data_IF_971391415350
#
_entry.id   IF_971391415350
#
_cell.length_a   1.000
_cell.length_b   1.000
_cell.length_c   1.000
_cell.angle_alpha   90.00
_cell.angle_beta   90.00
_cell.angle_gamma   90.00
#
_symmetry.space_group_name_H-M   'P 1'
#
loop_
_entity.id
_entity.type
_entity.pdbx_description
1 polymer ?
#
# COMPACT_ATOMS: atom_id res chain seq x y z
N UNK A 1 -18.00 17.18 2.88
CA UNK A 1 -18.17 15.51 2.79
C UNK A 1 -18.06 15.32 1.28
N UNK A 2 -17.39 14.59 0.44
CA UNK A 2 -17.03 14.17 -0.37
C UNK A 2 -17.90 12.51 -0.13
N UNK A 3 -19.03 12.19 -1.25
CA UNK A 3 -18.88 11.04 -1.29
C UNK A 3 -18.50 10.40 -2.27
N UNK A 4 -17.72 9.10 -2.11
CA UNK A 4 -16.48 8.40 -3.10
C UNK A 4 -18.34 7.49 -3.63
N UNK A 5 -18.37 7.41 -5.06
CA UNK A 5 -19.24 6.51 -5.22
C UNK A 5 -18.39 5.58 -6.30
N UNK A 6 -17.10 4.93 -6.03
CA UNK A 6 -16.73 4.13 -6.71
C UNK A 6 -16.73 2.86 -6.31
N UNK A 7 -17.13 2.12 -7.63
CA UNK A 7 -17.02 0.07 -7.18
C UNK A 7 -15.57 -0.09 -7.18
N UNK A 8 -15.52 -0.84 -6.17
CA UNK A 8 -14.26 -1.76 -6.08
C UNK A 8 -14.15 -3.45 -5.26
N UNK A 9 -13.24 -4.52 -5.65
CA UNK A 9 -13.36 -5.12 -5.45
C UNK A 9 -12.69 -5.41 -3.71
N UNK A 10 -12.04 -4.36 -3.39
CA UNK A 10 -11.35 -5.00 -1.81
C UNK A 10 -10.98 -3.56 -1.63
N UNK A 11 -11.69 -2.73 -0.64
CA UNK A 11 -11.17 -1.45 0.34
C UNK A 11 -10.10 -2.03 0.91
N UNK A 12 -8.69 -1.57 0.92
CA UNK A 12 -7.74 -1.75 2.36
C UNK A 12 -7.68 -0.28 3.38
N UNK A 13 -7.98 -0.28 4.09
CA UNK A 13 -7.86 0.50 5.30
C UNK A 13 -6.49 0.87 5.98
N UNK A 14 -5.53 2.30 5.81
CA UNK A 14 -4.56 2.45 5.83
C UNK A 14 -3.35 2.22 4.80
N UNK A 15 -3.09 3.08 4.74
CA UNK A 15 -1.47 3.84 3.11
C UNK A 15 -0.12 3.76 4.06
N UNK A 16 -0.37 2.71 4.89
CA UNK A 16 0.95 2.24 6.05
C UNK A 16 1.93 1.11 5.13
N UNK A 17 2.78 0.56 5.54
CA UNK A 17 3.47 -0.49 4.42
C UNK A 17 3.07 -1.58 4.68
N UNK A 18 2.33 -1.93 5.63
CA UNK A 18 0.97 -3.24 5.12
C UNK A 18 -0.39 -3.09 4.21
N UNK A 19 0.10 -2.00 4.46
CA UNK A 19 -1.41 -1.91 3.60
C UNK A 19 -1.53 -1.86 2.24
N UNK A 20 0.05 -0.85 1.80
CA UNK A 20 0.21 -0.29 0.56
C UNK A 20 0.94 -2.17 0.06
N UNK A 21 1.98 -2.46 1.14
CA UNK A 21 1.80 -4.01 0.44
C UNK A 21 1.13 -4.58 0.47
N UNK A 22 -0.30 -5.07 0.94
CA UNK A 22 -1.23 -5.67 0.48
C UNK A 22 -1.86 -4.92 -0.85
N UNK A 23 -2.15 -3.91 -1.10
CA UNK A 23 -2.38 -3.51 -2.08
C UNK A 23 -1.89 -3.77 -3.58
N UNK A 24 -0.35 -3.70 -3.22
CA UNK A 24 0.25 -3.99 -4.77
C UNK A 24 0.12 -5.49 -5.02
N UNK A 25 0.13 -6.13 -4.13
CA UNK A 25 0.27 -7.71 -3.91
C UNK A 25 -1.43 -8.24 -4.79
N UNK A 26 -2.21 -7.47 -4.65
CA UNK A 26 -3.53 -7.70 -5.03
C UNK A 26 -3.66 -7.31 -6.64
N UNK A 27 -3.21 -5.89 -6.91
CA UNK A 27 -3.21 -5.28 -7.88
C UNK A 27 -2.27 -6.30 -9.34
N UNK A 28 -1.64 -6.52 -9.43
CA UNK A 28 -0.56 -8.13 -9.80
C UNK A 28 -1.53 -8.70 -10.70
N UNK A 29 -2.19 -9.84 -9.67
CA UNK A 29 -3.45 -10.06 -10.54
C UNK A 29 -4.58 -9.70 -10.96
N UNK A 30 -4.82 -8.29 -10.93
CA UNK A 30 -5.85 -7.34 -11.61
C UNK A 30 -7.11 -7.12 -10.67
N UNK A 31 -6.69 -7.17 -9.46
CA UNK A 31 -7.71 -7.00 -8.62
C UNK A 31 -8.13 -5.68 -8.15
N UNK A 32 -9.19 -4.98 -8.33
CA UNK A 32 -9.81 -3.39 -8.10
C UNK A 32 -9.42 -3.11 -6.85
N UNK A 33 -8.51 -2.57 -6.21
CA UNK A 33 -8.05 -2.00 -4.85
C UNK A 33 -8.38 -0.60 -4.62
N UNK A 34 -9.39 -0.13 -3.50
CA UNK A 34 -9.44 1.20 -2.92
C UNK A 34 -8.51 1.58 -2.04
N UNK A 35 -7.74 2.10 -1.38
CA UNK A 35 -7.07 2.80 -0.06
C UNK A 35 -7.39 3.61 0.30
N UNK A 36 -7.82 3.98 1.39
CA UNK A 36 -8.28 4.95 2.44
C UNK A 36 -7.49 4.86 3.88
N UNK A 37 -6.86 5.98 3.63
CA UNK A 37 -6.37 6.56 4.80
C UNK A 37 -6.36 7.94 4.99
N UNK A 38 -6.06 8.26 6.70
CA UNK A 38 -6.45 9.55 7.32
C UNK A 38 -5.71 10.87 6.99
N UNK A 39 -4.24 10.18 7.04
CA UNK A 39 -3.63 10.78 6.48
C UNK A 39 -3.54 11.65 4.82
N UNK A 40 -3.46 13.18 4.90
CA UNK A 40 -3.37 13.80 3.57
C UNK A 40 -2.69 13.52 2.65
N UNK A 41 -1.38 13.30 3.36
CA UNK A 41 0.20 13.10 2.65
C UNK A 41 0.75 12.21 3.88
N UNK A 42 1.59 11.52 2.83
CA UNK A 42 2.77 10.76 3.12
C UNK A 42 4.06 11.70 4.33
N UNK A 43 4.13 10.29 5.33
CA UNK A 43 4.96 11.09 5.91
C UNK A 43 6.60 11.29 5.49
N UNK A 44 6.86 12.77 6.08
CA UNK A 44 8.02 13.10 4.97
C UNK A 44 9.36 12.12 5.58
N UNK A 45 9.03 11.66 7.30
CA UNK A 45 10.68 10.50 7.70
C UNK A 45 9.97 9.07 7.95
N UNK A 46 10.77 8.31 7.79
CA UNK A 46 10.73 6.85 8.15
C UNK A 46 10.72 6.68 9.10
N UNK A 47 9.45 6.31 10.00
CA UNK A 47 9.47 5.78 11.33
C UNK A 47 10.39 3.95 11.29
N UNK A 48 10.82 3.58 10.02
CA UNK A 48 11.45 2.27 9.79
C UNK A 48 12.63 2.57 10.07
N UNK A 49 13.66 1.49 11.24
CA UNK A 49 14.51 1.73 11.47
C UNK A 49 15.38 0.62 10.46
N UNK A 50 14.77 -0.49 10.16
CA UNK A 50 15.42 -1.45 9.47
C UNK A 50 14.31 -1.99 8.77
N UNK A 51 15.37 -2.44 7.34
CA UNK A 51 14.53 -3.30 6.68
C UNK A 51 15.08 -5.16 6.56
N UNK A 52 14.44 -5.91 6.75
CA UNK A 52 15.31 -7.24 6.73
C UNK A 52 15.48 -7.85 4.85
N UNK A 53 16.60 -8.45 4.95
CA UNK A 53 16.59 -9.20 3.71
C UNK A 53 15.87 -9.69 2.61
N UNK A 54 14.82 -10.27 3.95
CA UNK A 54 13.57 -10.97 3.18
C UNK A 54 12.20 -10.12 2.70
N UNK A 55 12.47 -8.91 3.98
CA UNK A 55 11.39 -8.00 3.43
C UNK A 55 12.21 -7.10 2.15
N UNK A 56 13.38 -6.86 2.08
CA UNK A 56 13.73 -6.31 0.62
C UNK A 56 13.62 -7.47 -0.34
N UNK A 57 13.71 -8.15 -0.21
CA UNK A 57 13.82 -9.11 -1.77
C UNK A 57 12.18 -9.40 -2.14
N UNK A 58 11.13 -8.85 -1.09
CA UNK A 58 9.50 -8.95 -1.26
C UNK A 58 9.24 -8.10 -1.92
N UNK A 59 9.74 -6.69 -1.62
CA UNK A 59 9.47 -5.47 -2.55
C UNK A 59 10.30 -5.32 -4.00
N UNK A 60 11.53 -5.96 -3.87
CA UNK A 60 11.95 -5.93 -5.62
C UNK A 60 11.22 -7.23 -5.85
N UNK A 61 10.24 -7.95 -5.85
CA UNK A 61 9.87 -9.30 -5.71
C UNK A 61 8.60 -8.07 -6.49
N UNK A 62 7.73 -7.27 -5.87
CA UNK A 62 6.72 -6.13 -5.84
C UNK A 62 7.07 -4.69 -7.13
N UNK A 63 8.40 -5.04 -7.27
CA UNK A 63 9.15 -4.18 -8.30
C UNK A 63 8.62 -2.46 -7.38
N UNK A 64 8.79 -2.29 -6.57
CA UNK A 64 8.69 -0.78 -5.51
C UNK A 64 10.04 -0.48 -4.62
N UNK A 65 11.52 -1.21 -4.87
CA UNK A 65 12.73 -1.11 -4.63
C UNK A 65 12.93 -0.24 -5.63
N UNK A 66 13.92 0.72 -5.42
CA UNK A 66 14.30 1.13 -6.03
C UNK A 66 15.92 0.57 -6.63
#
# INVERSE_FOLDING_TARGET
MKMLSQRCDVVVVGAGPTGLTLACTLRRPGVDVLILDRSIDSTATSRAAVLHVRTRELLEDLQVSP
#
